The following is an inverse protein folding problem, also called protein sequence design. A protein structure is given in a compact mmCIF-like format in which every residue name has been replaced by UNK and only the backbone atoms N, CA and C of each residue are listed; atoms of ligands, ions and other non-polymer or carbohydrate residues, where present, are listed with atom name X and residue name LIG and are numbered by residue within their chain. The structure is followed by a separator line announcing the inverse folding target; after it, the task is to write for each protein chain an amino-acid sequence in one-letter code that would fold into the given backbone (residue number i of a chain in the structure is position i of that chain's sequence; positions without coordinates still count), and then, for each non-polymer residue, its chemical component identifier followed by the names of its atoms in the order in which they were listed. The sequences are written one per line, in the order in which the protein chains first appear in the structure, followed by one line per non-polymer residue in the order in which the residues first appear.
data_IF_397325543007
#
_entry.id   IF_397325543007
#
_cell.length_a   1.000
_cell.length_b   1.000
_cell.length_c   1.000
_cell.angle_alpha   90.00
_cell.angle_beta   90.00
_cell.angle_gamma   90.00
#
_symmetry.space_group_name_H-M   'P 1'
#
loop_
_entity.id
_entity.type
_entity.pdbx_description
1 polymer ?
#
# COMPACT_ATOMS: atom_id res chain seq x y z
N UNK A 1 15.89 -34.09 48.59
CA UNK A 1 15.55 -32.86 47.34
C UNK A 1 17.26 -32.06 47.21
N UNK A 2 17.45 -32.77 46.03
CA UNK A 2 19.18 -32.53 45.67
C UNK A 2 18.73 -31.28 44.51
N UNK A 3 19.23 -30.44 45.17
CA UNK A 3 20.25 -29.05 44.17
C UNK A 3 20.75 -29.44 42.92
N UNK A 4 19.96 -29.11 41.73
CA UNK A 4 20.59 -29.54 40.54
C UNK A 4 21.71 -28.80 40.51
N UNK A 5 22.71 -29.64 40.33
CA UNK A 5 24.37 -29.10 39.81
C UNK A 5 24.21 -28.83 38.66
N UNK A 6 24.20 -27.44 38.72
CA UNK A 6 24.27 -27.23 37.21
C UNK A 6 26.18 -26.98 36.29
N UNK A 7 26.32 -27.82 35.26
CA UNK A 7 27.21 -27.92 34.96
C UNK A 7 27.68 -26.59 34.39
N UNK A 8 29.16 -26.20 34.92
CA UNK A 8 29.71 -25.23 34.27
C UNK A 8 29.99 -25.32 32.71
N UNK A 9 30.22 -26.30 31.95
CA UNK A 9 30.34 -26.80 30.68
C UNK A 9 28.87 -26.93 29.94
N UNK A 10 27.82 -27.06 30.39
CA UNK A 10 26.02 -27.15 30.46
C UNK A 10 25.80 -25.45 29.90
N UNK A 11 26.21 -25.08 30.60
CA UNK A 11 25.78 -23.06 30.49
C UNK A 11 26.69 -22.74 29.72
N UNK A 12 28.13 -23.38 29.67
CA UNK A 12 28.97 -22.84 28.28
C UNK A 12 28.26 -22.90 26.78
N UNK A 13 27.35 -24.01 26.99
CA UNK A 13 26.89 -24.64 25.48
C UNK A 13 25.63 -24.11 25.43
N UNK A 14 24.95 -23.37 26.71
CA UNK A 14 24.09 -23.02 26.31
C UNK A 14 23.94 -21.06 25.79
N UNK A 15 25.28 -20.60 26.19
CA UNK A 15 25.56 -19.26 25.47
C UNK A 15 26.43 -19.30 24.37
N UNK A 16 26.98 -20.81 23.64
CA UNK A 16 27.35 -21.04 22.50
C UNK A 16 26.03 -20.62 21.58
N UNK A 17 24.77 -21.57 21.66
CA UNK A 17 23.59 -20.96 20.78
C UNK A 17 22.72 -19.74 21.01
N UNK A 18 22.94 -18.81 21.71
CA UNK A 18 22.49 -17.73 21.39
C UNK A 18 23.19 -16.56 20.67
N UNK A 19 24.55 -16.78 20.95
CA UNK A 19 25.08 -15.94 19.72
C UNK A 19 24.82 -16.05 17.88
N UNK A 20 24.19 -17.82 17.90
CA UNK A 20 24.36 -17.97 16.25
C UNK A 20 22.78 -17.45 15.63
N UNK A 21 22.02 -16.65 16.84
CA UNK A 21 20.49 -15.99 16.54
C UNK A 21 20.88 -14.60 15.75
N UNK A 22 21.79 -13.97 15.31
CA UNK A 22 22.41 -12.47 14.43
C UNK A 22 22.58 -13.03 13.25
N UNK A 23 21.48 -13.29 12.41
CA UNK A 23 22.01 -13.29 10.85
C UNK A 23 20.90 -11.78 10.76
N UNK A 24 22.03 -10.94 10.45
CA UNK A 24 21.58 -9.62 9.55
C UNK A 24 20.43 -9.51 8.98
N UNK A 25 19.33 -8.61 9.70
CA UNK A 25 17.94 -8.64 9.09
C UNK A 25 18.52 -7.73 7.63
N UNK A 26 18.74 -8.44 6.78
CA UNK A 26 18.12 -8.02 5.52
C UNK A 26 16.95 -7.06 5.47
N UNK A 27 17.10 -5.80 5.78
CA UNK A 27 15.69 -4.73 5.81
C UNK A 27 14.91 -5.35 4.34
N UNK A 28 14.01 -5.39 4.22
CA UNK A 28 13.01 -5.59 2.70
C UNK A 28 13.10 -3.99 2.44
N UNK A 29 13.53 -3.35 2.63
CA UNK A 29 13.19 -2.18 1.40
C UNK A 29 13.58 -2.59 0.11
N UNK A 30 12.18 -2.99 -0.33
CA UNK A 30 12.60 -3.32 -1.87
C UNK A 30 13.03 -1.79 -2.75
N UNK A 31 14.11 -1.80 -2.75
CA UNK A 31 15.02 -0.98 -3.77
C UNK A 31 13.99 -1.04 -5.47
N UNK A 32 13.64 -0.43 -5.25
CA UNK A 32 13.00 0.03 -6.92
C UNK A 32 14.69 0.39 -8.07
N UNK A 33 14.66 -0.80 -8.18
CA UNK A 33 16.00 -0.43 -9.18
C UNK A 33 15.35 0.44 -10.37
N UNK A 34 15.47 1.37 -11.10
CA UNK A 34 15.82 1.44 -11.93
C UNK A 34 16.76 1.06 -13.41
N UNK A 35 16.36 0.07 -13.63
CA UNK A 35 16.82 0.12 -14.97
C UNK A 35 16.52 0.47 -16.15
N UNK A 36 17.56 1.82 -16.58
CA UNK A 36 17.61 2.15 -17.39
C UNK A 36 17.49 1.38 -18.97
N UNK A 37 15.44 1.52 -19.35
CA UNK A 37 15.89 0.29 -20.44
C UNK A 37 15.07 1.37 -21.92
N UNK A 38 16.30 2.10 -22.57
CA UNK A 38 16.57 2.89 -24.07
C UNK A 38 15.47 2.24 -24.44
N UNK A 39 14.26 2.17 -24.72
CA UNK A 39 13.52 1.77 -26.12
C UNK A 39 12.32 2.74 -26.57
N UNK A 40 13.24 3.87 -27.68
CA UNK A 40 11.97 4.51 -28.28
C UNK A 40 11.41 3.87 -28.81
N UNK A 41 9.83 3.75 -28.29
CA UNK A 41 8.42 3.64 -29.50
C UNK A 41 7.57 4.74 -28.90
N UNK A 42 7.74 5.45 -29.87
CA UNK A 42 6.57 6.29 -30.03
C UNK A 42 5.53 5.35 -30.49
N UNK A 43 4.46 5.60 -29.00
CA UNK A 43 2.96 5.10 -29.59
C UNK A 43 2.65 6.21 -28.87
N UNK A 44 0.92 6.70 -29.61
CA UNK A 44 0.80 7.95 -30.04
C UNK A 44 -0.84 7.91 -29.07
N UNK A 45 -0.60 9.15 -27.91
CA UNK A 45 -1.52 9.82 -27.38
C UNK A 45 -1.66 8.76 -26.46
N UNK A 46 -1.75 8.64 -25.21
CA UNK A 46 -1.90 8.53 -23.96
C UNK A 46 -1.45 9.06 -22.59
N UNK A 47 -2.70 9.99 -22.35
CA UNK A 47 -2.53 11.16 -21.23
C UNK A 47 -2.11 10.19 -20.01
N UNK A 48 -0.71 9.64 -19.76
CA UNK A 48 -0.07 8.62 -18.83
C UNK A 48 -0.36 9.56 -17.44
N UNK A 49 -1.33 9.67 -16.68
CA UNK A 49 -1.63 10.00 -14.93
C UNK A 49 0.11 9.48 -14.87
N UNK A 50 1.07 10.59 -14.47
CA UNK A 50 2.14 10.64 -13.77
C UNK A 50 2.30 10.24 -12.30
N UNK A 51 2.43 9.40 -11.45
CA UNK A 51 1.96 8.63 -10.32
C UNK A 51 2.84 10.03 -9.58
N UNK A 52 4.33 10.57 -9.77
CA UNK A 52 4.69 11.54 -9.20
C UNK A 52 4.00 12.75 -8.67
N UNK A 53 3.28 13.19 -10.11
CA UNK A 53 2.39 14.17 -9.75
C UNK A 53 1.24 14.34 -8.94
N UNK A 54 0.78 12.75 -8.66
CA UNK A 54 -0.43 12.62 -8.68
C UNK A 54 -0.81 13.32 -6.47
N UNK A 55 0.92 13.02 -5.93
CA UNK A 55 0.70 13.38 -4.75
C UNK A 55 0.41 14.77 -4.45
N UNK A 56 0.62 15.49 -4.92
CA UNK A 56 0.44 17.26 -4.74
C UNK A 56 -0.03 17.69 -5.54
N UNK A 57 -1.50 17.15 -6.81
CA UNK A 57 -2.48 17.92 -6.89
C UNK A 57 -3.37 17.41 -6.26
N UNK A 58 -4.28 18.21 -6.06
CA UNK A 58 -5.48 18.13 -5.26
C UNK A 58 -6.75 17.17 -6.02
N UNK A 59 -7.54 16.20 -5.67
CA UNK A 59 -8.07 15.19 -6.27
C UNK A 59 -9.70 15.81 -7.26
N UNK A 60 -10.22 17.08 -7.06
CA UNK A 60 -10.95 17.59 -7.81
C UNK A 60 -10.04 18.66 -9.01
N UNK A 61 -8.79 18.69 -9.01
CA UNK A 61 -8.48 19.04 -9.97
C UNK A 61 -7.90 17.85 -10.73
N UNK A 62 -7.46 16.76 -9.94
CA UNK A 62 -7.33 15.44 -11.22
C UNK A 62 -8.20 15.00 -11.93
N UNK A 63 -9.40 14.87 -11.16
CA UNK A 63 -10.74 14.44 -11.77
C UNK A 63 -11.42 15.05 -12.72
N UNK A 64 -11.02 16.51 -13.36
CA UNK A 64 -11.41 17.53 -13.88
C UNK A 64 -10.42 17.51 -15.34
N UNK A 65 -9.27 17.18 -14.99
CA UNK A 65 -8.20 17.21 -15.72
C UNK A 65 -8.26 15.47 -16.71
N UNK A 66 -8.20 14.53 -16.10
CA UNK A 66 -8.15 13.58 -15.87
C UNK A 66 -9.98 12.44 -15.90
N UNK A 67 -10.96 12.63 -16.62
CA UNK A 67 -12.19 11.96 -16.33
C UNK A 67 -12.13 10.62 -15.79
N UNK A 68 -12.27 10.14 -14.82
CA UNK A 68 -11.93 8.65 -14.05
C UNK A 68 -13.03 7.60 -14.56
N UNK A 69 -12.26 6.37 -14.87
CA UNK A 69 -13.46 5.24 -15.12
C UNK A 69 -14.44 5.20 -13.63
N UNK A 70 -13.49 4.84 -12.47
CA UNK A 70 -14.91 5.53 -11.31
C UNK A 70 -14.65 5.81 -10.54
N UNK A 71 -15.37 6.81 -9.78
CA UNK A 71 -15.30 7.94 -8.33
C UNK A 71 -16.26 7.52 -7.73
N UNK A 72 -15.95 7.10 -6.15
CA UNK A 72 -17.04 6.55 -5.41
C UNK A 72 -16.43 6.93 -3.89
N UNK A 73 -17.62 7.26 -3.18
CA UNK A 73 -17.49 8.14 -1.82
C UNK A 73 -18.33 6.92 -0.67
N UNK A 74 -17.38 6.27 -0.10
CA UNK A 74 -18.29 5.45 1.30
C UNK A 74 -17.59 5.13 2.41
N UNK A 75 -18.03 4.86 3.50
CA UNK A 75 -17.19 4.76 4.92
C UNK A 75 -16.60 3.45 5.10
N UNK A 76 -15.43 3.31 5.32
CA UNK A 76 -14.81 2.52 5.22
C UNK A 76 -15.40 1.56 6.52
N UNK A 77 -14.79 -0.07 5.64
CA UNK A 77 -15.95 -0.99 6.80
C UNK A 77 -17.37 -0.96 6.64
N UNK A 78 -17.76 -0.31 6.02
CA UNK A 78 -19.53 -0.46 6.51
C UNK A 78 -19.94 -0.29 4.98
N UNK A 79 -21.14 -0.96 5.04
CA UNK A 79 -21.96 -1.04 3.29
C UNK A 79 -21.12 -1.32 1.87
N UNK A 80 -20.75 -0.76 0.97
CA UNK A 80 -20.41 -0.61 0.10
C UNK A 80 -18.36 -0.46 0.24
N UNK A 81 -18.22 0.03 1.50
CA UNK A 81 -16.78 0.37 1.92
C UNK A 81 -16.08 -1.01 2.90
N UNK A 82 -16.98 -2.17 2.60
CA UNK A 82 -16.02 -3.52 3.35
C UNK A 82 -14.74 -3.52 2.51
N UNK A 83 -13.71 -4.28 3.28
CA UNK A 83 -12.23 -4.18 2.99
C UNK A 83 -12.22 -5.68 2.42
N UNK A 84 -12.45 -5.36 1.32
CA UNK A 84 -12.49 -6.69 0.36
C UNK A 84 -10.66 -6.90 0.10
N UNK A 85 -10.16 -7.70 -0.94
CA UNK A 85 -8.66 -8.41 -0.78
C UNK A 85 -7.86 -6.83 -1.58
N UNK A 86 -8.83 -6.34 -2.95
CA UNK A 86 -8.62 -4.81 -3.17
C UNK A 86 -8.57 -3.59 -2.46
N UNK A 87 -8.80 -3.43 -1.24
CA UNK A 87 -8.74 -2.63 0.05
C UNK A 87 -7.64 -2.78 0.91
N UNK A 88 -7.01 -3.99 0.75
CA UNK A 88 -6.60 -4.52 2.20
C UNK A 88 -5.55 -4.11 2.74
N UNK A 89 -4.39 -2.66 1.48
CA UNK A 89 -3.78 -2.27 1.56
C UNK A 89 -4.05 -0.93 2.67
N UNK A 90 -5.28 -0.53 2.73
CA UNK A 90 -6.14 0.48 3.69
C UNK A 90 -5.45 -0.08 5.41
N UNK A 91 -5.78 -0.98 5.79
CA UNK A 91 -4.93 -1.99 6.88
C UNK A 91 -3.99 -1.33 7.38
N UNK A 92 -2.78 -0.55 6.27
CA UNK A 92 -1.78 -0.34 6.69
C UNK A 92 -1.98 0.78 7.09
N UNK A 93 -2.84 1.79 6.93
CA UNK A 93 -2.97 3.19 7.52
C UNK A 93 -4.21 3.04 9.33
N UNK A 94 -5.32 2.59 8.26
CA UNK A 94 -6.06 2.54 9.47
C UNK A 94 -6.54 0.70 10.25
N UNK A 95 -6.42 1.08 11.71
CA UNK A 95 -6.52 -0.30 12.71
C UNK A 95 -8.20 -0.08 12.42
N UNK A 96 -8.54 -2.04 12.45
CA UNK A 96 -9.76 -2.71 12.86
C UNK A 96 -10.06 -1.64 13.74
N UNK A 97 -9.76 -1.01 15.13
CA UNK A 97 -10.92 -0.31 15.86
C UNK A 97 -10.85 0.82 15.45
N UNK A 98 -10.08 1.22 14.61
CA UNK A 98 -10.45 2.47 14.02
C UNK A 98 -11.67 2.36 13.19
N UNK A 99 -11.65 1.51 12.21
CA UNK A 99 -12.67 1.52 11.64
C UNK A 99 -13.81 1.30 11.82
N UNK A 100 -13.84 0.05 12.77
CA UNK A 100 -15.19 0.28 13.62
C UNK A 100 -15.95 0.93 14.06
N UNK A 101 -15.00 1.75 14.92
CA UNK A 101 -15.67 3.09 15.76
C UNK A 101 -15.75 4.21 15.21
N UNK A 102 -15.06 4.51 13.88
CA UNK A 102 -15.13 5.67 13.52
C UNK A 102 -15.92 5.61 11.45
N UNK A 103 -16.64 7.01 11.36
CA UNK A 103 -17.33 7.13 9.90
C UNK A 103 -15.91 7.61 9.29
N UNK A 104 -14.99 6.81 8.82
CA UNK A 104 -13.74 7.10 8.08
C UNK A 104 -14.33 7.40 6.55
N UNK A 105 -14.60 9.04 6.18
CA UNK A 105 -15.38 8.90 4.61
C UNK A 105 -14.14 8.85 3.75
N UNK A 106 -13.97 7.76 2.21
CA UNK A 106 -13.00 7.21 1.97
C UNK A 106 -14.01 7.57 0.45
N UNK A 107 -12.79 8.29 -0.19
CA UNK A 107 -13.07 8.87 -1.81
C UNK A 107 -11.99 7.54 -2.47
N UNK A 108 -12.56 6.51 -3.60
CA UNK A 108 -11.87 6.32 -4.28
C UNK A 108 -11.92 6.10 -6.03
N UNK A 109 -11.03 6.26 -6.31
CA UNK A 109 -10.77 6.81 -8.14
C UNK A 109 -10.03 5.73 -8.69
N UNK A 110 -10.49 5.74 -9.72
CA UNK A 110 -9.88 4.82 -10.82
C UNK A 110 -9.76 5.25 -12.05
N UNK A 111 -8.67 5.46 -12.74
CA UNK A 111 -8.15 5.25 -14.14
C UNK A 111 -7.76 4.50 -14.72
N UNK A 112 -8.17 5.11 -15.78
CA UNK A 112 -6.87 3.59 -16.70
C UNK A 112 -4.99 4.92 -17.27
N UNK A 113 -4.24 4.02 -16.74
CA UNK A 113 -3.24 4.88 -17.22
C UNK A 113 -2.42 4.58 -18.38
N UNK A 114 -2.62 2.97 -19.39
CA UNK A 114 -2.51 3.19 -20.10
C UNK A 114 -3.38 1.93 -20.69
N UNK A 115 -2.64 1.25 -21.87
CA UNK A 115 -3.99 -0.32 -22.70
C UNK A 115 -3.69 -1.46 -21.33
N UNK A 116 -2.92 -1.63 -20.50
CA UNK A 116 -2.79 -2.72 -19.99
C UNK A 116 -3.13 -2.76 -18.40
N UNK A 117 -3.11 -1.72 -17.87
CA UNK A 117 -2.83 -0.99 -16.02
C UNK A 117 -4.28 -0.14 -15.71
N UNK A 118 -4.50 -0.06 -14.63
CA UNK A 118 -5.27 0.78 -14.32
C UNK A 118 -4.45 1.58 -12.76
N UNK A 119 -4.93 2.63 -12.30
CA UNK A 119 -4.37 3.00 -11.41
C UNK A 119 -6.06 3.57 -10.01
N UNK A 120 -5.86 2.88 -9.10
CA UNK A 120 -7.02 3.12 -7.87
C UNK A 120 -6.14 4.12 -6.88
N UNK A 121 -6.58 5.05 -6.82
CA UNK A 121 -6.12 5.81 -5.12
C UNK A 121 -7.43 6.24 -4.53
N UNK A 122 -7.29 5.91 -3.02
CA UNK A 122 -7.89 6.09 -2.21
C UNK A 122 -7.87 7.32 -1.45
N UNK A 123 -8.43 8.11 -0.87
CA UNK A 123 -8.53 9.46 -0.30
C UNK A 123 -9.42 9.65 1.03
N UNK A 124 -8.65 10.20 1.90
CA UNK A 124 -9.53 9.91 3.69
C UNK A 124 -10.56 11.66 3.23
N UNK A 125 -11.25 12.20 3.60
CA UNK A 125 -12.35 13.34 3.78
C UNK A 125 -11.69 13.69 5.41
N UNK A 126 -10.87 14.79 5.34
CA UNK A 126 -9.99 15.24 6.67
C UNK A 126 -10.71 16.94 6.33
N UNK A 127 -11.84 17.19 7.36
CA UNK A 127 -11.95 18.85 7.39
C UNK A 127 -13.12 18.68 6.05
N UNK A 128 -12.80 19.67 5.41
CA UNK A 128 -13.02 19.66 4.02
C UNK A 128 -12.23 19.38 2.73
N UNK A 129 -11.12 19.06 2.65
CA UNK A 129 -9.91 18.28 2.08
C UNK A 129 -9.88 17.20 1.79
N UNK A 130 -9.70 16.33 1.01
CA UNK A 130 -9.57 14.93 0.34
C UNK A 130 -7.71 14.79 0.19
N UNK A 131 -7.46 14.11 1.37
CA UNK A 131 -5.84 13.56 1.73
C UNK A 131 -5.67 12.09 1.20
N UNK A 132 -4.88 12.08 0.57
CA UNK A 132 -4.69 11.26 0.28
C UNK A 132 -3.45 9.76 1.13
N UNK A 133 -4.11 8.36 1.22
CA UNK A 133 -4.12 7.62 1.99
C UNK A 133 -3.66 6.99 1.19
N UNK A 134 -3.71 6.50 -0.09
CA UNK A 134 -2.71 4.76 -0.31
C UNK A 134 -3.50 5.18 -2.09
N UNK A 135 -2.75 4.65 -2.73
CA UNK A 135 -3.09 3.57 -4.33
C UNK A 135 -2.40 2.33 -4.50
N UNK A 136 -2.88 2.28 -5.85
CA UNK A 136 -2.36 0.94 -6.43
C UNK A 136 -2.78 0.77 -8.09
N UNK A 137 -1.63 0.36 -8.81
CA UNK A 137 -1.71 -0.48 -10.01
C UNK A 137 -1.83 -1.44 -9.93
N UNK A 138 -3.09 -1.87 -10.97
CA UNK A 138 -3.38 -3.16 -11.35
C UNK A 138 -3.56 -3.16 -12.96
N UNK A 139 -3.42 -4.21 -13.24
CA UNK A 139 -3.64 -4.97 -14.57
C UNK A 139 -5.27 -5.13 -14.98
N UNK A 140 -5.29 -4.88 -16.18
CA UNK A 140 -6.94 -4.69 -15.97
C UNK A 140 -7.67 -6.30 -16.50
N UNK A 141 -7.27 -7.55 -16.55
CA UNK A 141 -7.36 -8.60 -16.99
C UNK A 141 -6.92 -9.18 -15.10
N UNK A 142 -6.63 -8.58 -14.05
CA UNK A 142 -6.32 -9.00 -12.66
C UNK A 142 -7.81 -9.33 -12.65
N UNK A 143 -7.81 -10.64 -11.51
CA UNK A 143 -9.03 -11.01 -10.67
C UNK A 143 -9.32 -10.61 -9.37
N UNK A 144 -9.51 -10.08 -8.88
CA UNK A 144 -9.67 -9.92 -7.31
C UNK A 144 -11.09 -10.01 -6.71
#
# INVERSE_FOLDING_TARGET
MNLFKINKNFVAMLLVILLSACNKTKSLEASYKTDTLNVNTEFITEKNINLNQIQQIPVNTLVSKYPPLTDSTFILGKGDGVISEFRISLRNTFTEKEIENRDIIIREVTWSCNQDENLTIWYEKKQDQWVLVDHVIWYKDALF
#
